data_IF_201376462037
#
_entry.id   IF_201376462037
#
_cell.length_a   1.000
_cell.length_b   1.000
_cell.length_c   1.000
_cell.angle_alpha   90.00
_cell.angle_beta   90.00
_cell.angle_gamma   90.00
#
_symmetry.space_group_name_H-M   'P 1'
#
loop_
_entity.id
_entity.type
_entity.pdbx_description
1 polymer ?
#
# COMPACT_ATOMS: atom_id res chain seq x y z
N UNK A 1 -18.15 37.84 -22.20
CA UNK A 1 -17.24 38.10 -21.31
C UNK A 1 -15.20 38.54 -21.83
N UNK A 2 -14.47 39.73 -21.86
CA UNK A 2 -13.58 39.63 -22.75
C UNK A 2 -12.40 39.01 -21.66
N UNK A 3 -11.56 38.86 -22.46
CA UNK A 3 -10.08 38.80 -22.11
C UNK A 3 -8.98 39.72 -21.38
N UNK A 4 -9.41 40.17 -20.70
CA UNK A 4 -9.20 41.99 -20.06
C UNK A 4 -9.21 41.33 -18.47
N UNK A 5 -10.08 40.59 -18.04
CA UNK A 5 -10.94 40.37 -16.75
C UNK A 5 -10.14 39.19 -15.64
N UNK A 6 -9.23 38.40 -16.59
CA UNK A 6 -8.60 37.74 -15.57
C UNK A 6 -7.27 38.15 -15.22
N UNK A 7 -6.36 39.43 -15.24
CA UNK A 7 -5.86 39.78 -14.20
C UNK A 7 -6.21 39.17 -12.58
N UNK A 8 -5.10 38.48 -12.16
CA UNK A 8 -5.53 38.72 -10.28
C UNK A 8 -6.81 37.27 -10.17
N UNK A 9 -6.76 36.11 -10.89
CA UNK A 9 -7.25 35.05 -10.01
C UNK A 9 -5.99 34.73 -8.82
N UNK A 10 -6.51 35.87 -7.59
CA UNK A 10 -6.16 35.11 -6.26
C UNK A 10 -6.08 33.62 -5.77
N UNK A 11 -6.61 32.50 -6.80
CA UNK A 11 -7.25 31.26 -6.48
C UNK A 11 -6.01 30.15 -7.34
N UNK A 12 -5.96 28.83 -6.75
CA UNK A 12 -4.75 27.95 -7.29
C UNK A 12 -5.46 27.99 -8.71
N UNK A 13 -4.91 27.44 -9.82
CA UNK A 13 -5.25 27.34 -11.00
C UNK A 13 -5.18 25.73 -10.84
N UNK A 14 -4.95 25.03 -9.85
CA UNK A 14 -4.71 23.29 -9.77
C UNK A 14 -6.28 23.25 -9.19
N UNK A 15 -6.34 23.81 -7.40
CA UNK A 15 -7.45 23.43 -6.90
C UNK A 15 -8.45 24.01 -6.56
N UNK A 16 -8.62 25.87 -6.90
CA UNK A 16 -9.38 26.56 -6.93
C UNK A 16 -9.45 27.24 -5.99
N UNK A 17 -8.78 26.92 -4.42
CA UNK A 17 -8.45 27.39 -3.24
C UNK A 17 -8.31 28.76 -3.74
N UNK A 18 -8.27 30.15 -2.26
CA UNK A 18 -7.35 31.01 -2.64
C UNK A 18 -6.62 31.08 -2.12
N UNK A 19 -5.07 31.84 -2.86
CA UNK A 19 -4.09 31.73 -2.60
C UNK A 19 -3.46 32.47 -1.38
N UNK A 20 -2.23 32.31 -0.70
CA UNK A 20 -2.05 32.98 0.50
C UNK A 20 -0.42 32.80 0.70
N UNK A 21 -0.14 33.57 1.53
CA UNK A 21 1.89 33.66 1.33
C UNK A 21 2.29 33.52 2.91
N UNK A 22 1.26 33.64 4.01
CA UNK A 22 1.17 34.22 5.37
C UNK A 22 1.22 32.53 5.92
N UNK A 23 0.72 31.35 5.86
CA UNK A 23 0.85 29.98 6.86
C UNK A 23 0.95 28.95 5.84
N UNK A 24 2.26 28.91 5.99
CA UNK A 24 2.35 27.04 5.52
C UNK A 24 1.76 25.88 5.85
N UNK A 25 0.62 25.95 6.78
CA UNK A 25 -0.40 24.72 7.24
C UNK A 25 -1.38 25.27 6.85
N UNK A 26 -2.02 26.03 6.14
CA UNK A 26 -3.46 26.29 6.06
C UNK A 26 -3.02 25.94 3.87
N UNK A 27 -4.43 25.91 3.53
CA UNK A 27 -4.64 25.65 2.48
C UNK A 27 -4.56 27.15 1.23
N UNK A 28 -4.04 26.92 0.08
CA UNK A 28 -3.78 28.15 -0.69
C UNK A 28 -2.58 28.45 -0.27
N UNK A 29 -1.34 28.06 0.36
CA UNK A 29 -0.04 28.45 0.81
C UNK A 29 0.24 28.57 -0.31
N UNK A 30 1.46 29.40 -0.69
CA UNK A 30 2.84 29.35 -2.02
C UNK A 30 3.95 30.27 -1.42
N UNK A 31 4.91 29.84 -1.76
CA UNK A 31 5.91 30.94 -1.51
C UNK A 31 5.66 32.26 -2.36
N UNK A 32 6.51 33.22 -1.44
CA UNK A 32 6.56 34.73 -2.36
C UNK A 32 6.95 34.71 -3.66
N UNK A 33 8.27 33.99 -3.87
CA UNK A 33 9.23 33.42 -4.88
C UNK A 33 7.64 32.84 -5.83
N UNK A 34 6.76 32.26 -5.76
CA UNK A 34 6.02 31.56 -6.79
C UNK A 34 5.19 32.28 -7.24
N UNK A 35 4.70 33.31 -7.01
CA UNK A 35 3.65 34.63 -7.39
C UNK A 35 3.90 34.48 -9.01
N UNK A 36 5.19 34.56 -9.53
CA UNK A 36 5.59 35.35 -10.53
C UNK A 36 5.69 33.95 -11.69
N UNK A 37 5.51 32.91 -11.12
CA UNK A 37 4.64 31.59 -11.99
C UNK A 37 3.83 31.48 -12.67
N UNK A 38 3.71 31.28 -14.20
CA UNK A 38 2.65 30.96 -14.40
C UNK A 38 2.17 29.32 -15.59
N UNK A 39 1.36 28.53 -14.74
CA UNK A 39 0.16 28.76 -14.01
C UNK A 39 0.54 28.88 -12.30
N UNK A 40 0.06 29.81 -11.76
CA UNK A 40 -0.20 30.02 -10.26
C UNK A 40 -0.58 28.79 -9.51
N UNK A 41 0.40 28.19 -8.79
CA UNK A 41 -0.09 27.05 -8.74
C UNK A 41 0.10 27.18 -7.04
N UNK A 42 -0.77 26.06 -6.19
CA UNK A 42 -0.32 26.28 -4.26
C UNK A 42 0.88 25.77 -4.11
N UNK A 43 1.22 25.35 -3.17
CA UNK A 43 2.47 24.49 -2.78
C UNK A 43 1.84 23.08 -2.69
N UNK A 44 0.60 22.76 -2.20
CA UNK A 44 -0.06 21.09 -2.02
C UNK A 44 -0.67 21.03 -4.04
N UNK A 45 -1.24 21.68 -5.03
CA UNK A 45 -1.12 21.41 -5.95
C UNK A 45 0.18 21.49 -7.00
N UNK A 46 1.50 22.07 -6.46
CA UNK A 46 2.94 22.06 -6.75
C UNK A 46 3.36 20.85 -6.45
N UNK A 47 3.29 20.42 -5.17
CA UNK A 47 3.76 18.90 -4.32
C UNK A 47 3.19 18.00 -5.09
N UNK A 48 1.67 17.97 -5.93
CA UNK A 48 0.85 17.13 -6.73
C UNK A 48 1.52 16.69 -7.69
N UNK A 49 1.46 17.91 -8.28
CA UNK A 49 2.09 17.88 -9.74
C UNK A 49 3.30 17.61 -10.16
N UNK A 50 4.76 17.68 -8.90
CA UNK A 50 5.70 17.67 -8.98
C UNK A 50 6.21 16.43 -8.40
N UNK A 51 5.73 16.06 -6.89
CA UNK A 51 5.93 14.73 -6.23
C UNK A 51 4.99 13.90 -6.21
N UNK A 52 4.27 14.00 -7.09
CA UNK A 52 2.71 12.84 -7.05
C UNK A 52 2.46 12.90 -5.49
N UNK A 53 2.28 13.83 -4.50
CA UNK A 53 2.35 14.13 -3.29
C UNK A 53 0.62 14.66 -2.65
N UNK A 54 -0.10 13.88 -3.65
CA UNK A 54 -1.54 13.65 -3.06
C UNK A 54 -1.86 13.52 -1.81
N UNK A 55 -1.99 15.21 -1.14
CA UNK A 55 -1.97 14.72 0.49
C UNK A 55 -3.27 13.93 0.47
N UNK A 56 -3.02 12.87 1.23
CA UNK A 56 -3.30 11.80 1.69
C UNK A 56 -4.67 12.33 2.60
N UNK A 57 -6.34 12.44 2.14
CA UNK A 57 -7.03 12.94 2.54
C UNK A 57 -7.35 11.46 2.87
N UNK A 58 -6.95 11.24 4.42
CA UNK A 58 -7.59 10.18 5.23
C UNK A 58 -8.75 9.72 5.22
N UNK A 59 -9.65 8.98 4.40
CA UNK A 59 -10.84 9.12 4.29
C UNK A 59 -11.19 7.61 5.12
N UNK A 60 -11.85 7.94 6.23
CA UNK A 60 -12.58 7.25 7.45
C UNK A 60 -13.03 5.52 6.04
N UNK A 61 -13.39 4.57 7.02
CA UNK A 61 -13.68 3.66 6.25
C UNK A 61 -15.05 4.17 5.82
N UNK A 62 -15.89 4.77 6.69
CA UNK A 62 -17.32 4.55 6.47
C UNK A 62 -17.74 5.21 5.29
N UNK A 63 -16.66 6.12 4.87
CA UNK A 63 -17.14 7.35 3.86
C UNK A 63 -16.44 6.69 2.05
N UNK A 64 -15.46 5.54 2.54
CA UNK A 64 -15.35 4.77 1.34
C UNK A 64 -16.38 3.71 1.10
N UNK A 65 -17.01 3.05 2.31
CA UNK A 65 -17.78 2.28 2.43
C UNK A 65 -19.01 3.04 1.36
N UNK A 66 -18.93 4.03 1.64
CA UNK A 66 -20.29 4.46 0.54
C UNK A 66 -19.87 4.68 -0.43
N UNK A 67 -18.78 5.19 -0.92
CA UNK A 67 -18.45 5.20 -2.47
C UNK A 67 -18.61 3.57 -2.94
N UNK A 68 -17.98 3.07 -2.30
CA UNK A 68 -18.08 1.48 -3.01
C UNK A 68 -19.61 0.88 -3.12
N UNK A 69 -20.17 1.33 -2.17
CA UNK A 69 -21.76 0.63 -2.10
C UNK A 69 -22.11 1.72 -3.37
N UNK A 70 -21.86 2.56 -3.95
CA UNK A 70 -21.99 3.82 -5.10
C UNK A 70 -21.83 2.79 -5.89
N UNK A 71 -20.90 2.19 -6.58
CA UNK A 71 -20.08 1.34 -7.42
C UNK A 71 -20.86 0.11 -7.82
N UNK A 72 -21.70 -0.36 -6.49
CA UNK A 72 -22.48 -1.78 -6.95
C UNK A 72 -23.87 -1.36 -7.78
N UNK A 73 -24.39 -0.46 -7.61
CA UNK A 73 -25.23 0.59 -8.32
C UNK A 73 -24.96 0.54 -10.15
N UNK A 74 -24.11 0.49 -9.98
CA UNK A 74 -23.50 0.53 -11.45
C UNK A 74 -22.99 -0.69 -12.01
N UNK A 75 -22.81 -0.80 -13.43
CA UNK A 75 -22.67 -1.98 -14.49
C UNK A 75 -21.30 -2.09 -14.90
N UNK A 76 -20.10 -2.06 -14.04
CA UNK A 76 -19.01 -1.45 -14.12
C UNK A 76 -18.06 -2.66 -13.98
N UNK A 77 -17.34 -3.04 -15.01
CA UNK A 77 -15.60 -3.73 -13.93
C UNK A 77 -15.02 -2.92 -13.07
N UNK A 78 -14.39 -3.90 -11.69
CA UNK A 78 -13.75 -3.45 -10.46
C UNK A 78 -12.28 -3.98 -10.61
N UNK A 79 -11.19 -2.97 -10.66
CA UNK A 79 -10.14 -3.46 -10.88
C UNK A 79 -9.39 -3.53 -9.25
N UNK A 80 -9.38 -4.54 -8.48
CA UNK A 80 -8.99 -4.55 -7.37
C UNK A 80 -7.52 -4.44 -6.95
N UNK A 81 -6.36 -3.89 -6.62
CA UNK A 81 -5.20 -3.65 -6.60
C UNK A 81 -4.69 -4.27 -5.18
N UNK A 82 -3.67 -5.18 -5.00
CA UNK A 82 -3.36 -5.40 -4.41
C UNK A 82 -1.58 -5.61 -4.06
N UNK A 83 -0.85 -5.36 -3.03
CA UNK A 83 0.31 -5.12 -2.76
C UNK A 83 0.59 -6.93 -2.40
N UNK A 84 1.65 -7.44 -3.40
CA UNK A 84 2.13 -8.86 -2.69
C UNK A 84 2.54 -9.17 -1.57
N UNK A 85 3.47 -7.89 -0.93
CA UNK A 85 3.91 -7.85 0.33
C UNK A 85 3.31 -7.86 1.13
N UNK A 86 2.18 -7.06 1.10
CA UNK A 86 0.99 -6.63 2.11
C UNK A 86 -0.33 -7.38 1.83
N UNK A 87 -0.34 -8.69 0.90
CA UNK A 87 -1.54 -9.40 1.04
C UNK A 87 -2.59 -8.81 1.46
N UNK A 88 -2.29 -9.19 2.90
CA UNK A 88 -3.21 -9.36 3.88
C UNK A 88 -4.03 -8.44 4.41
N UNK A 89 -3.12 -7.12 4.65
CA UNK A 89 -3.41 -5.72 4.90
C UNK A 89 -3.60 -5.24 3.59
N UNK A 90 -3.49 -5.67 2.62
CA UNK A 90 -4.10 -5.20 0.91
C UNK A 90 -5.52 -5.45 0.67
N UNK A 91 -5.67 -6.55 1.07
CA UNK A 91 -7.14 -7.08 0.86
C UNK A 91 -8.14 -6.42 1.40
N UNK A 92 -9.08 -5.79 0.55
CA UNK A 92 -10.60 -5.37 0.81
C UNK A 92 -11.41 -6.63 1.07
N UNK A 93 -11.37 -7.34 2.53
CA UNK A 93 -12.20 -7.87 2.95
C UNK A 93 -13.33 -7.47 3.15
N UNK A 94 -14.54 -8.88 2.05
CA UNK A 94 -16.07 -8.19 2.19
C UNK A 94 -16.16 -7.21 0.53
N UNK A 95 -15.17 -6.92 0.22
CA UNK A 95 -15.44 -5.97 -1.21
C UNK A 95 -16.29 -6.61 -1.59
N UNK A 96 -16.72 -7.96 -2.43
CA UNK A 96 -17.39 -8.57 -3.16
C UNK A 96 -19.22 -8.06 -2.67
N UNK A 97 -19.39 -7.95 -1.36
CA UNK A 97 -20.55 -7.36 -0.63
C UNK A 97 -20.98 -6.00 -1.10
N UNK A 98 -20.04 -5.06 -1.06
CA UNK A 98 -20.30 -3.53 -1.52
C UNK A 98 -19.91 -3.49 -3.03
N UNK A 99 -19.45 -4.13 -3.92
CA UNK A 99 -19.32 -4.13 -5.47
C UNK A 99 -20.37 -4.96 -5.85
N UNK A 100 -21.58 -5.99 -4.92
CA UNK A 100 -22.38 -6.64 -5.83
C UNK A 100 -22.31 -7.53 -6.98
N UNK A 101 -22.58 -7.38 -7.82
CA UNK A 101 -22.56 -8.02 -9.37
C UNK A 101 -21.92 -7.79 -9.75
N UNK A 102 -20.79 -6.55 -9.77
CA UNK A 102 -19.75 -6.22 -10.80
C UNK A 102 -18.45 -7.52 -10.64
N UNK A 103 -17.97 -7.57 -12.11
CA UNK A 103 -16.83 -8.59 -11.63
C UNK A 103 -15.64 -7.96 -11.26
N UNK A 104 -15.22 -8.49 -10.69
CA UNK A 104 -13.60 -7.91 -10.00
C UNK A 104 -12.64 -8.51 -10.32
N UNK A 105 -11.71 -7.93 -11.36
CA UNK A 105 -10.60 -8.19 -11.71
C UNK A 105 -9.33 -7.91 -10.36
N UNK A 106 -8.52 -8.89 -9.98
CA UNK A 106 -7.57 -8.88 -9.23
C UNK A 106 -6.38 -8.85 -9.17
N UNK A 107 -5.62 -7.48 -9.14
CA UNK A 107 -4.12 -7.37 -9.78
C UNK A 107 -3.27 -7.29 -8.88
N UNK A 108 -2.45 -8.15 -8.60
CA UNK A 108 -1.35 -8.09 -7.77
C UNK A 108 -0.55 -7.71 -8.08
N UNK A 109 0.21 -6.81 -7.60
CA UNK A 109 1.15 -5.82 -7.86
C UNK A 109 2.69 -6.17 -7.41
N UNK A 110 4.05 -5.08 -7.89
CA UNK A 110 5.14 -5.15 -7.20
C UNK A 110 5.64 -6.85 -6.66
N UNK A 111 5.23 -7.59 -7.87
CA UNK A 111 5.86 -9.14 -7.97
C UNK A 111 7.21 -9.22 -8.57
N UNK A 112 8.27 -8.12 -8.49
CA UNK A 112 9.12 -7.75 -9.15
C UNK A 112 10.53 -7.41 -7.73
N UNK A 113 9.60 -8.06 -6.78
CA UNK A 113 10.59 -7.44 -5.50
C UNK A 113 9.97 -9.08 -4.79
N UNK A 114 9.68 -10.05 -5.52
CA UNK A 114 9.94 -11.59 -5.39
C UNK A 114 11.47 -11.60 -5.87
N UNK A 115 12.11 -13.39 -5.07
CA UNK A 115 13.18 -13.71 -6.02
C UNK A 115 13.19 -14.00 -7.05
N UNK A 116 13.96 -14.38 -8.16
CA UNK A 116 13.56 -14.52 -9.43
C UNK A 116 13.38 -15.70 -9.53
N UNK A 117 13.47 -16.86 -8.84
CA UNK A 117 13.49 -18.08 -8.60
C UNK A 117 11.60 -18.59 -8.08
N UNK A 118 10.90 -17.65 -7.74
CA UNK A 118 10.18 -18.03 -7.41
C UNK A 118 9.24 -18.49 -8.42
N UNK A 119 8.02 -19.74 -8.31
CA UNK A 119 7.16 -20.51 -9.14
C UNK A 119 6.08 -19.16 -9.49
N UNK A 120 5.56 -18.83 -10.23
CA UNK A 120 4.96 -17.75 -10.43
C UNK A 120 3.73 -18.36 -11.01
N UNK A 121 3.50 -19.98 -11.33
CA UNK A 121 2.47 -20.44 -10.82
C UNK A 121 1.51 -20.83 -9.45
N UNK A 122 2.79 -21.09 -8.50
CA UNK A 122 2.30 -21.45 -7.18
C UNK A 122 2.09 -20.15 -6.37
N UNK A 123 2.70 -19.07 -6.97
CA UNK A 123 2.18 -17.82 -6.47
C UNK A 123 0.49 -17.63 -7.05
N UNK A 124 0.56 -17.66 -8.27
CA UNK A 124 -1.21 -17.20 -8.63
C UNK A 124 -2.25 -17.70 -8.29
N UNK A 125 -1.68 -19.58 -7.84
CA UNK A 125 -2.67 -20.29 -7.09
C UNK A 125 -2.55 -20.03 -5.53
N UNK A 126 -1.70 -19.48 -4.90
CA UNK A 126 -1.83 -19.56 -3.69
C UNK A 126 -2.69 -17.52 -3.32
N UNK A 127 -2.38 -16.84 -4.45
CA UNK A 127 -3.48 -15.65 -4.42
C UNK A 127 -4.90 -16.05 -4.30
N UNK A 128 -5.22 -16.83 -5.68
CA UNK A 128 -6.29 -17.00 -5.66
C UNK A 128 -7.16 -18.24 -4.46
N UNK A 129 -6.38 -19.08 -3.84
CA UNK A 129 -6.78 -19.76 -2.93
C UNK A 129 -6.98 -18.44 -1.41
N UNK A 130 -5.87 -17.44 -1.03
CA UNK A 130 -6.41 -16.42 -0.22
C UNK A 130 -7.81 -15.07 -0.75
N UNK A 131 -7.93 -15.02 -2.14
CA UNK A 131 -9.07 -13.80 -2.52
C UNK A 131 -10.20 -15.16 -2.45
N UNK A 132 -9.93 -16.20 -2.68
CA UNK A 132 -11.23 -16.91 -2.34
C UNK A 132 -11.83 -17.23 -0.49
N UNK A 133 -10.57 -17.18 0.40
CA UNK A 133 -11.00 -17.65 1.47
C UNK A 133 -11.22 -16.18 2.16
N UNK A 134 -10.89 -14.95 1.67
CA UNK A 134 -11.89 -13.58 2.10
C UNK A 134 -13.10 -13.33 0.84
N UNK A 135 -13.90 -14.52 0.49
CA UNK A 135 -15.10 -14.20 0.16
C UNK A 135 -14.70 -13.22 -1.38
N UNK A 136 -13.78 -13.47 -1.74
CA UNK A 136 -13.84 -12.25 -3.17
C UNK A 136 -13.71 -13.69 -4.41
N UNK A 137 -14.77 -12.93 -5.30
CA UNK A 137 -15.11 -13.55 -6.31
C UNK A 137 -14.64 -12.97 -8.02
N UNK A 138 -13.06 -13.31 -8.17
CA UNK A 138 -12.04 -12.88 -8.96
C UNK A 138 -12.94 -13.13 -10.58
N UNK A 139 -12.93 -12.64 -11.67
CA UNK A 139 -12.62 -13.13 -13.03
C UNK A 139 -11.39 -13.16 -13.66
N UNK A 140 -10.60 -13.14 -13.17
CA UNK A 140 -8.63 -12.86 -13.43
C UNK A 140 -8.37 -13.01 -12.06
N UNK A 141 -7.10 -13.49 -12.08
CA UNK A 141 -6.35 -13.18 -11.19
C UNK A 141 -4.84 -12.87 -11.89
N UNK A 142 -3.77 -11.77 -12.00
CA UNK A 142 -3.00 -10.82 -12.56
C UNK A 142 -2.25 -10.45 -11.64
N UNK A 143 -0.43 -11.26 -11.99
CA UNK A 143 0.51 -10.61 -11.25
C UNK A 143 1.12 -9.44 -12.19
N UNK A 144 1.33 -8.69 -11.67
CA UNK A 144 2.09 -7.72 -12.72
C UNK A 144 3.09 -6.28 -11.47
N UNK A 145 4.32 -5.94 -12.21
CA UNK A 145 5.25 -4.41 -11.60
C UNK A 145 4.63 -3.51 -12.28
N UNK A 146 3.68 -2.94 -11.62
CA UNK A 146 3.50 -1.75 -12.15
C UNK A 146 4.85 -0.50 -12.84
N UNK A 147 5.46 -0.92 -11.78
CA UNK A 147 6.79 -0.01 -11.94
C UNK A 147 8.21 -0.25 -12.78
N UNK A 148 7.89 -2.14 -13.33
CA UNK A 148 8.75 -2.22 -13.94
C UNK A 148 8.58 -2.85 -15.15
N UNK A 149 7.18 -2.72 -15.56
CA UNK A 149 6.13 -2.52 -16.91
C UNK A 149 6.18 -4.46 -16.66
N UNK A 150 6.31 -5.00 -16.15
CA UNK A 150 6.30 -6.97 -16.04
C UNK A 150 4.69 -7.35 -15.67
N UNK A 151 4.85 -8.04 -17.12
CA UNK A 151 3.24 -8.65 -16.63
C UNK A 151 2.54 -7.25 -17.26
N UNK A 152 2.32 -6.43 -17.80
CA UNK A 152 1.50 -5.34 -18.25
C UNK A 152 0.60 -5.26 -19.09
N UNK A 153 0.99 -5.53 -19.94
CA UNK A 153 0.36 -5.98 -20.74
C UNK A 153 -0.72 -7.68 -20.79
N UNK A 154 -0.69 -8.70 -20.08
CA UNK A 154 -1.28 -9.33 -19.48
C UNK A 154 -2.87 -8.32 -18.93
N UNK A 155 -2.94 -7.10 -18.34
CA UNK A 155 -3.55 -6.52 -17.68
C UNK A 155 -4.10 -5.72 -18.70
N UNK A 156 -3.71 -5.20 -19.18
CA UNK A 156 -4.79 -4.50 -20.34
C UNK A 156 -5.63 -5.39 -21.29
N UNK A 157 -4.53 -6.51 -21.42
CA UNK A 157 -5.64 -7.15 -22.55
C UNK A 157 -6.32 -7.92 -21.61
N UNK A 158 -6.64 -8.11 -20.60
CA UNK A 158 -7.77 -8.91 -19.33
C UNK A 158 -9.10 -7.91 -19.33
N UNK A 159 -7.99 -6.47 -19.01
CA UNK A 159 -9.22 -5.40 -18.97
C UNK A 159 -10.15 -5.30 -20.41
N UNK A 160 -9.60 -5.04 -21.12
CA UNK A 160 -10.24 -5.16 -22.11
C UNK A 160 -10.90 -6.31 -22.82
N UNK A 161 -10.52 -7.50 -22.76
CA UNK A 161 -11.60 -8.71 -22.46
C UNK A 161 -12.64 -8.87 -21.50
N UNK A 162 -12.27 -8.17 -20.02
CA UNK A 162 -13.71 -8.10 -19.03
C UNK A 162 -14.23 -6.83 -18.69
N UNK A 163 -14.30 -5.85 -19.33
CA UNK A 163 -14.81 -4.40 -19.65
C UNK A 163 -15.99 -4.63 -20.55
N UNK A 164 -15.98 -5.20 -21.17
CA UNK A 164 -16.90 -5.53 -22.02
C UNK A 164 -17.66 -4.40 -22.21
N UNK A 165 -17.46 -3.46 -22.86
CA UNK A 165 -17.99 -1.46 -23.08
C UNK A 165 -18.30 -1.23 -21.64
N UNK A 166 -17.77 -1.55 -20.50
CA UNK A 166 -18.40 -1.02 -18.95
C UNK A 166 -17.14 0.16 -18.46
N UNK A 167 -17.93 0.76 -17.44
CA UNK A 167 -16.91 1.48 -17.14
C UNK A 167 -15.77 1.25 -16.23
N UNK A 168 -15.04 1.18 -16.09
CA UNK A 168 -13.65 1.01 -14.59
C UNK A 168 -13.45 1.62 -13.94
N UNK A 169 -13.86 1.00 -12.58
CA UNK A 169 -13.43 1.19 -11.27
C UNK A 169 -12.13 1.01 -10.71
N UNK A 170 -11.55 1.67 -10.29
CA UNK A 170 -9.84 1.20 -10.05
C UNK A 170 -9.94 1.29 -8.37
N UNK A 171 -10.03 0.05 -7.80
CA UNK A 171 -10.08 0.15 -6.25
C UNK A 171 -8.75 -0.31 -5.33
N UNK A 172 -7.93 -0.36 -4.20
CA UNK A 172 -7.13 -0.60 -3.57
C UNK A 172 -6.91 0.24 -2.63
N UNK A 173 -5.97 -0.08 -1.81
CA UNK A 173 -5.00 0.86 -0.78
C UNK A 173 -4.20 1.48 -0.76
N UNK A 174 -3.76 2.22 -0.11
CA UNK A 174 -2.93 3.42 -0.22
C UNK A 174 -1.40 2.53 0.14
N UNK A 175 -0.44 2.98 -0.95
CA UNK A 175 0.86 2.75 -1.14
C UNK A 175 1.03 1.09 -2.31
N UNK A 176 -0.28 0.68 -2.70
CA UNK A 176 -0.44 -0.49 -3.40
C UNK A 176 0.19 -0.60 -5.05
N UNK A 177 0.36 0.84 -5.22
CA UNK A 177 0.95 0.92 -6.59
C UNK A 177 -0.76 1.32 -7.53
N UNK A 178 -0.93 2.01 -7.27
CA UNK A 178 -2.79 2.23 -7.87
C UNK A 178 -2.24 3.45 -8.95
N UNK A 179 -1.72 4.54 -8.62
CA UNK A 179 -1.57 5.43 -9.50
C UNK A 179 -0.56 5.49 -9.92
N UNK A 180 0.40 4.73 -9.59
CA UNK A 180 1.22 3.60 -10.84
C UNK A 180 0.46 3.02 -11.96
N UNK A 181 -0.17 2.17 -11.94
CA UNK A 181 -1.13 1.54 -12.11
C UNK A 181 -1.64 2.33 -13.17
N UNK A 182 -2.30 3.38 -12.70
CA UNK A 182 -3.28 4.14 -13.76
C UNK A 182 -2.75 5.11 -14.76
N UNK A 183 -1.25 5.52 -13.99
CA UNK A 183 -0.64 6.29 -14.72
C UNK A 183 -0.21 5.66 -16.59
N UNK A 184 -0.09 4.30 -15.75
CA UNK A 184 0.28 3.43 -16.96
C UNK A 184 -0.45 3.45 -17.90
N UNK A 185 -2.05 2.80 -17.72
CA UNK A 185 -3.25 2.77 -18.39
C UNK A 185 -3.44 3.60 -18.87
N UNK A 186 -3.39 5.44 -18.66
CA UNK A 186 -3.37 6.05 -19.92
C UNK A 186 -2.35 6.28 -20.54
N UNK A 187 -0.84 6.25 -20.49
CA UNK A 187 -0.13 6.23 -21.45
C UNK A 187 -0.37 5.24 -22.48
N UNK A 188 -0.76 4.16 -22.57
CA UNK A 188 -1.00 2.84 -23.34
C UNK A 188 -1.92 3.11 -23.47
N UNK A 189 -2.95 3.83 -23.19
CA UNK A 189 -4.47 3.82 -23.80
C UNK A 189 -4.34 4.95 -24.89
N UNK A 190 -3.98 6.54 -24.29
CA UNK A 190 -3.48 7.57 -24.83
C UNK A 190 -2.20 8.15 -26.33
N UNK A 191 -2.92 7.33 -27.65
CA UNK A 191 -1.84 7.48 -28.42
C UNK A 191 -2.16 9.06 -29.24
N UNK A 192 -2.85 9.80 -28.14
CA UNK A 192 -3.30 11.30 -28.07
C UNK A 192 -2.80 12.17 -27.02
N UNK A 193 -2.13 13.43 -27.08
CA UNK A 193 -1.94 14.94 -26.71
C UNK A 193 -3.03 15.26 -26.09
N UNK A 194 -4.14 14.41 -25.34
CA UNK A 194 -4.83 14.96 -24.37
C UNK A 194 -4.65 15.44 -23.04
N UNK A 195 -4.15 16.53 -22.97
CA UNK A 195 -4.43 16.93 -21.49
C UNK A 195 -5.27 16.67 -20.66
N UNK A 196 -4.61 15.95 -19.60
CA UNK A 196 -5.83 15.58 -18.27
C UNK A 196 -6.72 16.46 -17.78
N UNK A 197 -7.69 16.39 -18.36
CA UNK A 197 -8.87 16.98 -18.25
C UNK A 197 -9.67 16.33 -17.15
N UNK A 198 -8.57 16.13 -15.74
CA UNK A 198 -9.47 15.28 -14.23
C UNK A 198 -10.39 16.32 -13.98
N UNK A 199 -11.82 15.94 -14.14
CA UNK A 199 -13.07 16.29 -13.84
C UNK A 199 -13.40 15.57 -12.53
N UNK A 200 -13.84 16.41 -11.70
CA UNK A 200 -13.70 15.55 -10.28
C UNK A 200 -15.48 14.99 -10.50
N UNK A 201 -15.85 13.92 -9.83
CA UNK A 201 -17.52 13.90 -9.63
C UNK A 201 -18.36 14.91 -9.00
N UNK A 202 -18.75 15.46 -9.28
CA UNK A 202 -19.73 16.01 -8.41
C UNK A 202 -20.88 14.92 -7.58
N UNK A 203 -21.12 15.79 -6.16
CA UNK A 203 -21.77 14.91 -5.34
C UNK A 203 -20.79 13.90 -4.42
N UNK A 204 -20.21 13.96 -4.64
CA UNK A 204 -19.45 13.09 -3.90
C UNK A 204 -18.58 13.32 -2.54
N UNK A 205 -17.88 13.65 -1.61
CA UNK A 205 -17.24 14.33 -0.36
C UNK A 205 -16.19 13.88 -1.12
N UNK A 206 -15.45 12.91 -1.91
CA UNK A 206 -14.81 11.83 -2.06
C UNK A 206 -14.00 12.51 -3.83
N UNK A 207 -12.66 12.98 -4.19
CA UNK A 207 -12.42 13.39 -5.07
C UNK A 207 -11.77 12.14 -6.22
N UNK A 208 -12.72 11.15 -6.50
CA UNK A 208 -12.58 10.34 -7.60
C UNK A 208 -12.03 11.28 -9.24
N UNK A 209 -11.28 10.51 -9.60
CA UNK A 209 -10.68 11.04 -10.63
C UNK A 209 -11.48 10.21 -11.93
N UNK A 210 -11.90 11.25 -12.99
CA UNK A 210 -12.32 10.14 -14.14
C UNK A 210 -11.28 10.63 -15.62
N UNK A 211 -10.97 9.30 -16.12
CA UNK A 211 -10.14 9.41 -17.34
C UNK A 211 -10.53 8.55 -18.37
N UNK A 212 -11.00 9.38 -19.30
CA UNK A 212 -12.14 9.40 -20.52
C UNK A 212 -11.21 8.35 -21.13
N UNK A 213 -12.02 7.48 -21.82
CA UNK A 213 -11.33 6.26 -23.15
C UNK A 213 -11.89 6.34 -24.27
N UNK A 214 -11.44 6.35 -25.32
CA UNK A 214 -12.22 6.73 -26.97
C UNK A 214 -13.53 6.00 -26.87
N UNK A 215 -14.10 5.13 -26.04
CA UNK A 215 -15.11 4.41 -26.73
C UNK A 215 -16.44 4.98 -25.18
N UNK A 216 -15.89 6.29 -25.04
CA UNK A 216 -17.13 7.32 -24.14
C UNK A 216 -17.62 6.90 -22.57
N UNK A 217 -16.35 5.83 -22.27
CA UNK A 217 -16.52 5.50 -21.25
C UNK A 217 -15.33 6.09 -20.15
N UNK A 218 -15.37 5.54 -18.85
CA UNK A 218 -13.93 6.43 -17.95
C UNK A 218 -13.48 4.85 -17.16
N UNK A 219 -12.08 5.21 -17.15
CA UNK A 219 -11.57 4.59 -16.22
C UNK A 219 -11.57 5.91 -14.62
N UNK A 220 -12.04 5.24 -13.72
CA UNK A 220 -12.39 5.96 -12.50
C UNK A 220 -11.43 5.74 -11.54
N UNK A 221 -10.40 6.64 -11.44
CA UNK A 221 -9.35 6.48 -9.97
C UNK A 221 -10.39 6.44 -8.83
N UNK A 222 -10.40 5.53 -7.92
CA UNK A 222 -10.96 5.83 -6.61
C UNK A 222 -10.01 6.51 -5.56
N UNK A 223 -10.00 7.32 -4.50
CA UNK A 223 -8.81 6.84 -3.27
C UNK A 223 -8.88 6.11 -2.84
N UNK A 224 -7.33 6.05 -2.38
CA UNK A 224 -6.73 4.64 -1.68
C UNK A 224 -7.01 4.50 -0.41
N UNK A 225 -7.66 3.35 0.02
CA UNK A 225 -7.96 3.13 1.51
C UNK A 225 -6.88 3.00 2.51
N UNK A 226 -7.16 3.65 3.33
CA UNK A 226 -6.01 3.64 4.47
C UNK A 226 -6.37 3.02 5.37
N UNK A 227 -5.88 2.09 5.75
CA UNK A 227 -5.74 0.70 6.64
C UNK A 227 -5.25 1.36 7.76
N UNK A 228 -5.53 1.71 9.11
CA UNK A 228 -5.13 2.04 10.45
C UNK A 228 -4.06 0.56 10.78
N UNK A 229 -4.48 -0.77 10.23
CA UNK A 229 -3.91 -1.98 10.42
C UNK A 229 -2.55 -2.00 9.89
N UNK A 230 -1.78 -1.33 8.87
CA UNK A 230 -0.85 -1.38 8.50
C UNK A 230 -0.13 -0.26 8.89
N UNK A 231 1.40 -0.96 9.30
CA UNK A 231 2.38 -0.49 9.62
C UNK A 231 3.03 1.01 9.00
N UNK A 232 2.88 0.85 7.73
CA UNK A 232 3.08 1.72 6.59
C UNK A 232 2.05 3.14 6.69
N UNK A 233 0.86 3.28 7.29
CA UNK A 233 -0.01 3.99 7.57
C UNK A 233 0.37 5.08 9.00
N UNK A 234 1.22 4.20 9.79
CA UNK A 234 1.43 4.69 11.13
C UNK A 234 2.68 5.19 11.34
N UNK A 235 3.66 5.04 10.48
CA UNK A 235 5.06 5.16 10.63
C UNK A 235 4.92 7.11 9.64
N UNK A 236 6.17 7.63 10.39
CA UNK A 236 6.30 8.73 9.51
C UNK A 236 6.69 8.84 8.37
N UNK A 237 6.37 9.98 7.66
CA UNK A 237 6.92 9.86 5.90
C UNK A 237 8.02 9.54 5.45
N UNK A 238 8.73 9.77 6.48
CA UNK A 238 10.58 10.15 6.28
C UNK A 238 11.16 8.06 6.66
N UNK A 239 10.11 7.65 7.63
CA UNK A 239 10.41 6.30 7.30
C UNK A 239 10.06 5.27 6.36
N UNK A 240 8.90 5.65 5.74
CA UNK A 240 8.30 5.42 4.87
C UNK A 240 9.10 4.51 3.60
N UNK A 241 10.39 5.35 3.34
CA UNK A 241 11.04 5.01 2.18
C UNK A 241 12.23 4.00 2.43
N UNK A 242 11.97 3.76 3.91
CA UNK A 242 12.84 3.03 5.03
C UNK A 242 12.40 1.65 4.47
N UNK A 243 11.08 1.39 5.15
CA UNK A 243 10.42 0.17 5.18
C UNK A 243 9.74 -0.63 4.07
N UNK A 244 9.48 0.20 2.91
CA UNK A 244 8.78 0.10 1.31
C UNK A 244 10.09 -0.84 0.49
N UNK A 245 9.68 -1.77 0.25
CA UNK A 245 10.86 -2.13 -0.81
C UNK A 245 10.70 -1.92 -2.11
N UNK A 246 11.93 -1.07 -2.87
CA UNK A 246 12.19 -0.78 -3.98
C UNK A 246 13.08 -1.71 -4.92
N UNK A 247 13.46 -2.98 -4.20
CA UNK A 247 14.46 -3.93 -4.81
C UNK A 247 13.81 -4.93 -4.49
N UNK A 248 14.26 -6.06 -5.08
CA UNK A 248 14.04 -7.09 -4.80
C UNK A 248 14.64 -8.04 -3.52
N UNK A 249 13.78 -8.32 -2.66
CA UNK A 249 14.24 -8.27 -0.67
C UNK A 249 15.02 -9.98 -1.43
N UNK A 250 16.02 -9.80 -0.27
CA UNK A 250 17.12 -10.95 -0.29
C UNK A 250 16.44 -11.69 0.98
N UNK A 251 16.43 -12.95 1.33
CA UNK A 251 16.12 -13.41 2.15
C UNK A 251 17.94 -13.69 3.26
N UNK A 252 17.48 -13.25 4.32
CA UNK A 252 17.46 -13.34 5.57
C UNK A 252 17.91 -13.95 6.40
N UNK A 253 18.19 -15.58 6.46
CA UNK A 253 18.22 -16.57 7.36
C UNK A 253 19.30 -16.85 8.46
N UNK A 254 18.31 -16.66 9.43
CA UNK A 254 18.75 -16.60 11.28
C UNK A 254 18.18 -18.10 11.65
N UNK A 255 19.90 -18.68 11.93
CA UNK A 255 19.21 -19.84 12.99
C UNK A 255 19.27 -19.35 14.42
N UNK A 256 17.89 -19.59 15.05
CA UNK A 256 17.54 -19.48 16.15
C UNK A 256 17.48 -20.19 17.48
N UNK A 257 18.21 -20.18 18.65
CA UNK A 257 17.52 -21.59 19.49
C UNK A 257 16.41 -20.73 20.25
N UNK A 258 15.67 -21.27 21.27
CA UNK A 258 14.72 -20.33 22.20
C UNK A 258 15.14 -19.34 23.00
N UNK A 259 14.72 -18.64 23.32
CA UNK A 259 15.10 -17.26 24.47
C UNK A 259 15.66 -16.31 23.09
N UNK A 260 15.56 -16.24 22.15
CA UNK A 260 16.11 -15.34 21.04
C UNK A 260 15.33 -14.34 20.54
N UNK A 261 16.10 -13.20 20.05
CA UNK A 261 15.06 -12.31 19.45
C UNK A 261 15.47 -11.39 18.22
N UNK A 262 14.76 -10.88 17.54
CA UNK A 262 14.79 -10.61 16.22
C UNK A 262 14.72 -9.17 16.27
N UNK A 263 14.59 -8.21 16.56
CA UNK A 263 14.37 -6.55 16.23
C UNK A 263 14.25 -6.11 14.52
N UNK A 264 13.30 -5.20 14.02
CA UNK A 264 13.24 -5.17 12.93
C UNK A 264 13.32 -3.13 13.29
N UNK A 265 14.28 -2.97 13.44
CA UNK A 265 14.47 -1.49 13.63
C UNK A 265 13.57 -1.24 14.89
N UNK A 266 13.33 0.22 15.58
CA UNK A 266 12.02 0.10 16.82
C UNK A 266 10.61 0.41 15.96
N UNK A 267 10.42 -0.93 14.95
CA UNK A 267 9.02 -0.97 14.24
C UNK A 267 8.46 -2.18 14.82
N UNK A 268 9.33 -3.29 14.74
CA UNK A 268 8.85 -4.50 15.39
C UNK A 268 9.52 -5.54 15.69
N UNK A 269 9.37 -6.20 17.04
CA UNK A 269 10.17 -7.42 17.68
C UNK A 269 9.63 -8.60 17.41
N UNK A 270 10.36 -9.33 16.83
CA UNK A 270 10.37 -11.37 17.20
C UNK A 270 10.90 -12.10 17.70
N UNK A 271 9.95 -12.28 18.92
CA UNK A 271 10.60 -13.39 20.01
C UNK A 271 10.24 -14.95 19.96
N UNK A 272 11.45 -15.69 19.60
CA UNK A 272 11.69 -17.37 19.71
C UNK A 272 11.33 -17.83 20.97
N UNK A 273 10.01 -17.84 21.20
CA UNK A 273 9.73 -18.14 22.75
C UNK A 273 10.23 -19.40 23.43
N UNK A 274 9.72 -20.62 22.29
CA UNK A 274 9.77 -21.99 22.92
C UNK A 274 9.76 -22.85 21.46
N UNK A 275 10.71 -23.52 21.57
CA UNK A 275 10.84 -24.41 20.61
C UNK A 275 12.11 -25.06 20.11
N UNK A 276 12.18 -25.93 19.50
CA UNK A 276 13.89 -26.88 18.97
C UNK A 276 14.52 -25.70 18.03
N UNK A 277 15.76 -25.40 18.07
CA UNK A 277 16.87 -24.85 17.12
C UNK A 277 16.39 -24.83 16.14
N UNK A 278 15.79 -23.81 15.16
CA UNK A 278 15.44 -23.50 14.08
C UNK A 278 15.67 -22.48 12.87
N UNK A 279 15.37 -22.87 12.02
CA UNK A 279 16.24 -21.58 10.88
C UNK A 279 14.72 -20.69 10.69
N UNK A 280 14.67 -19.26 10.56
CA UNK A 280 13.61 -18.47 10.30
C UNK A 280 13.99 -17.05 9.28
N UNK A 281 13.41 -17.72 8.04
CA UNK A 281 13.72 -16.49 6.52
C UNK A 281 13.27 -15.27 7.01
N UNK A 282 13.95 -14.03 7.20
CA UNK A 282 13.14 -13.03 7.35
C UNK A 282 13.00 -12.23 6.21
N UNK A 283 12.05 -11.63 5.67
CA UNK A 283 11.98 -11.12 4.26
C UNK A 283 11.36 -10.08 4.42
N UNK A 284 12.20 -9.00 4.44
CA UNK A 284 11.85 -7.34 4.72
C UNK A 284 12.74 -6.18 3.56
N UNK A 285 11.96 -5.80 4.01
CA UNK A 285 13.08 -3.87 3.00
C UNK A 285 13.87 -3.66 3.34
N UNK A 286 15.35 -4.11 2.38
CA UNK A 286 16.12 -3.72 2.58
C UNK A 286 16.86 -2.55 3.99
N UNK A 287 16.49 -1.42 3.50
CA UNK A 287 16.58 -0.85 4.52
C UNK A 287 16.42 -0.75 6.19
N UNK A 288 15.49 -1.84 6.82
CA UNK A 288 15.65 -2.42 7.53
C UNK A 288 16.61 -3.47 8.32
N UNK A 289 17.27 -3.13 8.75
CA UNK A 289 18.53 -4.26 9.43
C UNK A 289 17.89 -4.84 10.65
N UNK A 290 17.79 -6.29 10.65
CA UNK A 290 17.32 -6.92 11.95
C UNK A 290 18.67 -7.03 12.55
N UNK A 291 18.14 -6.70 14.04
CA UNK A 291 19.29 -6.96 15.07
C UNK A 291 18.92 -7.71 16.09
N UNK A 292 19.97 -8.66 16.35
CA UNK A 292 19.66 -10.35 17.33
C UNK A 292 20.28 -9.87 18.34
N UNK A 293 18.86 -10.54 19.39
CA UNK A 293 19.69 -10.35 20.92
C UNK A 293 19.44 -11.51 21.57
N UNK A 294 19.39 -11.66 22.81
CA UNK A 294 18.97 -12.98 23.60
C UNK A 294 17.67 -12.29 24.69
N UNK A 295 16.56 -12.57 24.52
CA UNK A 295 15.21 -12.19 25.06
C UNK A 295 15.42 -11.77 26.11
N UNK A 296 15.93 -12.13 27.30
CA UNK A 296 16.15 -11.64 28.83
C UNK A 296 16.69 -10.29 28.75
N UNK A 297 17.31 -9.39 27.19
CA UNK A 297 17.79 -8.42 27.28
C UNK A 297 17.00 -7.37 26.34
N UNK A 298 16.02 -8.11 25.77
CA UNK A 298 15.51 -7.57 25.13
C UNK A 298 14.64 -6.16 25.22
N UNK A 299 13.98 -5.98 26.22
CA UNK A 299 13.12 -5.34 27.11
C UNK A 299 14.63 -4.10 27.49
N UNK A 300 15.36 -4.18 27.94
CA UNK A 300 16.40 -3.31 28.18
C UNK A 300 17.13 -2.78 27.14
N UNK A 301 17.51 -3.49 25.85
CA UNK A 301 18.00 -2.95 24.87
C UNK A 301 17.23 -1.81 24.42
N UNK A 302 15.84 -2.17 24.15
CA UNK A 302 15.27 -1.59 23.34
C UNK A 302 14.70 -0.22 24.24
N UNK A 303 14.77 -0.33 25.31
CA UNK A 303 15.02 1.31 26.33
C UNK A 303 15.93 2.01 26.30
N UNK A 304 16.80 1.47 25.88
CA UNK A 304 18.17 2.27 25.70
C UNK A 304 18.45 2.74 24.65
N UNK A 305 17.90 1.54 23.59
CA UNK A 305 18.86 2.01 22.21
C UNK A 305 17.66 2.21 20.95
N UNK A 306 16.04 2.12 21.32
CA UNK A 306 15.27 2.86 20.50
C UNK A 306 15.69 4.20 20.13
N UNK A 307 15.53 4.50 18.72
CA UNK A 307 15.95 5.55 17.88
C UNK A 307 17.47 5.70 17.57
N UNK A 308 18.25 5.02 18.18
CA UNK A 308 19.60 4.84 17.88
C UNK A 308 20.26 3.71 17.01
N UNK A 309 20.32 2.75 18.12
CA UNK A 309 20.85 1.45 16.89
C UNK A 309 19.54 0.71 16.64
N UNK A 310 18.73 0.97 17.31
CA UNK A 310 17.08 0.17 16.54
C UNK A 310 16.41 1.44 15.79
N UNK A 311 17.37 1.50 14.44
CA UNK A 311 16.16 2.23 13.85
C UNK A 311 16.31 1.86 12.58
N UNK A 312 15.31 2.43 12.03
CA UNK A 312 14.27 3.29 12.43
C UNK A 312 13.36 2.93 13.03
N UNK A 313 12.59 4.03 13.58
CA UNK A 313 12.19 5.40 13.35
C UNK A 313 13.10 6.02 14.21
N UNK A 314 13.87 7.50 13.93
CA UNK A 314 14.58 7.85 15.71
C UNK A 314 14.05 7.99 16.80
N UNK A 315 14.79 8.49 17.52
CA UNK A 315 14.02 9.03 18.54
C UNK A 315 13.20 9.69 18.86
N UNK A 316 13.39 11.05 18.12
CA UNK A 316 12.33 12.29 17.98
C UNK A 316 10.81 11.69 17.13
N UNK A 317 11.29 10.81 16.18
CA UNK A 317 9.57 9.81 15.69
C UNK A 317 9.14 9.03 16.64
N UNK A 318 9.64 8.32 17.45
CA UNK A 318 9.40 7.20 18.58
C UNK A 318 7.98 7.74 19.07
N UNK A 319 7.75 9.01 19.73
CA UNK A 319 6.50 9.30 20.51
C UNK A 319 5.53 9.52 19.26
N UNK A 320 5.53 9.66 18.09
CA UNK A 320 4.35 9.76 17.13
C UNK A 320 4.06 7.86 16.90
N UNK A 321 4.37 7.10 17.24
CA UNK A 321 4.30 5.71 17.01
C UNK A 321 2.97 4.81 18.14
N UNK A 322 1.92 4.06 17.99
CA UNK A 322 1.38 3.88 19.40
C UNK A 322 2.34 2.51 20.08
N UNK A 323 1.94 2.56 21.17
CA UNK A 323 2.74 1.24 22.16
C UNK A 323 2.48 0.11 21.83
N UNK A 324 3.97 -0.58 21.31
CA UNK A 324 3.19 -2.56 21.04
C UNK A 324 2.71 -2.98 21.76
N UNK A 325 1.80 -3.56 20.96
CA UNK A 325 0.94 -4.82 21.33
C UNK A 325 1.68 -6.24 21.34
N UNK A 326 1.56 -7.14 22.21
CA UNK A 326 1.98 -8.38 22.18
C UNK A 326 1.13 -9.23 21.21
N UNK A 327 2.26 -10.28 20.52
CA UNK A 327 0.98 -11.02 19.42
C UNK A 327 1.89 -12.27 19.82
N UNK A 328 0.63 -13.55 20.33
CA UNK A 328 1.16 -14.52 20.91
C UNK A 328 0.95 -15.90 19.74
N UNK A 329 1.98 -16.40 19.08
CA UNK A 329 0.95 -17.02 17.71
C UNK A 329 2.24 -18.60 17.94
N UNK A 330 1.34 -19.87 18.01
CA UNK A 330 1.62 -21.20 17.94
C UNK A 330 1.90 -21.58 16.46
N UNK A 331 3.02 -21.75 15.86
CA UNK A 331 3.60 -22.68 14.92
C UNK A 331 3.26 -24.20 15.18
N UNK A 332 2.46 -24.27 14.50
CA UNK A 332 1.98 -26.45 14.14
C UNK A 332 3.58 -26.85 13.98
N UNK A 333 3.25 -28.27 14.91
CA UNK A 333 4.20 -29.18 14.24
C UNK A 333 4.12 -29.47 12.20
N UNK A 334 5.33 -29.65 11.54
CA UNK A 334 4.99 -29.81 10.08
C UNK A 334 4.27 -28.78 8.99
N UNK A 335 3.76 -27.75 9.96
CA UNK A 335 3.34 -26.62 9.01
C UNK A 335 4.56 -25.69 8.26
N UNK A 336 3.74 -25.26 6.78
CA UNK A 336 4.98 -24.19 6.86
C UNK A 336 4.57 -22.89 6.64
N UNK A 337 4.61 -22.14 7.30
CA UNK A 337 3.90 -20.78 7.93
C UNK A 337 4.55 -19.94 7.82
N UNK A 338 4.18 -18.57 7.30
CA UNK A 338 4.69 -17.18 7.57
C UNK A 338 3.96 -16.53 8.40
N UNK A 339 5.26 -15.79 9.34
CA UNK A 339 4.26 -14.89 10.31
C UNK A 339 4.74 -13.95 9.58
N UNK A 340 3.43 -13.45 9.05
CA UNK A 340 3.38 -11.52 8.41
C UNK A 340 3.25 -10.71 9.50
N UNK A 341 3.45 -9.56 9.37
CA UNK A 341 3.43 -8.57 9.55
C UNK A 341 3.18 -7.58 8.52
N UNK A 342 2.10 -6.82 8.91
CA UNK A 342 1.06 -5.92 7.60
C UNK A 342 2.21 -4.39 7.79
N UNK A 343 2.78 -4.19 6.26
CA UNK A 343 3.51 -3.09 6.11
C UNK A 343 4.71 -2.90 6.84
N UNK A 344 5.22 -4.34 6.72
CA UNK A 344 6.96 -4.53 7.29
C UNK A 344 7.49 -5.55 6.60
N UNK A 345 6.78 -7.04 6.27
CA UNK A 345 7.05 -8.22 5.88
C UNK A 345 6.44 -9.64 6.17
N UNK A 346 7.27 -10.69 6.11
CA UNK A 346 7.12 -11.51 6.72
C UNK A 346 8.43 -12.24 7.09
N UNK A 347 8.36 -13.86 8.17
CA UNK A 347 9.15 -14.26 8.81
C UNK A 347 8.87 -16.00 8.79
N UNK A 348 9.66 -16.36 7.37
CA UNK A 348 9.11 -18.06 7.20
C UNK A 348 9.56 -18.91 8.02
N UNK A 349 8.84 -19.79 9.11
CA UNK A 349 9.09 -20.81 9.50
C UNK A 349 9.43 -22.11 8.66
N UNK A 350 10.48 -22.07 8.87
CA UNK A 350 11.26 -23.11 8.10
C UNK A 350 11.84 -24.73 8.91
N UNK A 351 11.32 -24.69 10.13
CA UNK A 351 11.37 -25.91 11.04
C UNK A 351 10.01 -26.78 10.98
N UNK A 352 10.52 -27.73 11.40
CA UNK A 352 9.36 -29.04 11.39
C UNK A 352 9.05 -29.40 12.93
N UNK A 353 9.16 -28.58 14.08
CA UNK A 353 9.36 -28.91 15.27
C UNK A 353 8.14 -28.65 15.68
N UNK A 354 7.79 -27.37 15.15
CA UNK A 354 6.77 -26.59 15.88
C UNK A 354 7.72 -25.23 17.06
N UNK A 355 6.87 -24.29 17.12
CA UNK A 355 7.17 -23.11 17.81
C UNK A 355 6.47 -22.33 18.72
N UNK A 356 6.39 -22.07 19.52
CA UNK A 356 5.91 -20.31 20.31
C UNK A 356 6.73 -19.17 19.67
N UNK A 357 6.26 -18.06 19.34
CA UNK A 357 6.44 -16.76 19.07
C UNK A 357 6.05 -15.87 19.35
N UNK A 358 6.56 -14.53 20.00
CA UNK A 358 5.77 -13.28 20.28
C UNK A 358 6.44 -12.67 19.05
N UNK A 359 5.05 -11.97 18.46
CA UNK A 359 5.42 -10.54 17.40
C UNK A 359 5.39 -9.26 18.38
N UNK A 360 5.68 -8.39 18.83
CA UNK A 360 5.63 -6.94 19.25
C UNK A 360 5.93 -5.82 18.02
N UNK A 361 4.28 -5.14 17.90
CA UNK A 361 4.14 -4.04 16.59
C UNK A 361 3.43 -2.93 17.26
N UNK A 362 3.28 -1.89 16.79
CA UNK A 362 2.37 -0.88 17.52
C UNK A 362 0.87 -1.28 17.33
N UNK A 363 0.02 -0.74 18.19
CA UNK A 363 -0.95 -1.50 18.48
C UNK A 363 -1.95 -0.93 17.32
N UNK A 364 -2.50 -1.77 16.82
CA UNK A 364 -3.37 -1.72 15.72
C UNK A 364 -2.83 -2.38 14.10
N UNK A 365 -1.33 -2.50 14.29
CA UNK A 365 -0.87 -3.59 12.68
C UNK A 365 -1.53 -4.74 13.07
N UNK A 366 -1.87 -5.44 11.95
CA UNK A 366 -1.97 -6.80 11.75
C UNK A 366 -0.75 -7.76 11.93
N UNK A 367 -0.88 -8.65 12.56
CA UNK A 367 -0.17 -9.99 12.91
C UNK A 367 -0.42 -11.14 12.93
N UNK A 368 -0.56 -12.27 12.01
CA UNK A 368 -0.95 -13.14 11.93
C UNK A 368 -0.11 -14.11 11.22
N UNK A 369 -0.52 -15.94 11.37
CA UNK A 369 0.00 -16.56 10.26
C UNK A 369 -0.57 -16.87 9.04
N UNK A 370 0.02 -17.18 8.23
CA UNK A 370 -0.58 -17.55 7.02
C UNK A 370 0.29 -18.72 6.09
N UNK A 371 -0.31 -19.47 5.29
CA UNK A 371 0.46 -20.50 4.43
C UNK A 371 1.77 -19.73 3.72
N UNK A 372 2.77 -20.49 3.72
CA UNK A 372 4.00 -19.65 3.14
C UNK A 372 4.17 -19.98 1.24
N UNK A 373 4.23 -18.34 1.43
CA UNK A 373 4.52 -17.90 -0.20
C UNK A 373 5.03 -18.56 -1.01
N UNK A 374 6.13 -18.76 -0.35
CA UNK A 374 7.62 -19.25 -1.23
C UNK A 374 7.72 -21.05 -0.46
#
# INVERSE_FOLDING_TARGET
MSEQEREKSGYCAGCGVKLQTEDQERPGYLPEAALSREPVICQRCFRIKNYNDAASVTIDQDDFLRLLSGIAATNSLVVHIVDLFDFEGSLISGLQRFVGANPVLLVVNKVDLLPKVTNMNRLRNWVQQQAKAHGLRTVDVLLCSAKRNLGFERVIEALERHRDGRDVYVVGATNVGKSTLINRLIRDYSDLDRELTTSRYPGTTLDAVRIPLEDGRAIIDTPGIVYPSRLTELVPKSVLQTILPEHTLKPLVYQLNERQTLFFGALARFDFVQGERQSFTVYIAPGVKPHRTKLERADELYREHAGTLLAPPSAEQLGELPEWTRHSLRIPREARLDIFISGLGWIQANGKSGALVDVYAPKGVKVLLRDAII
#
